data_IF_831815028817
#
_entry.id   IF_831815028817
#
_cell.length_a   1.000
_cell.length_b   1.000
_cell.length_c   1.000
_cell.angle_alpha   90.00
_cell.angle_beta   90.00
_cell.angle_gamma   90.00
#
_symmetry.space_group_name_H-M   'P 1'
#
loop_
_entity.id
_entity.type
_entity.pdbx_description
1 polymer ?
#
# COMPACT_ATOMS: atom_id res chain seq x y z
N UNK A 1 8.69 24.34 3.92
CA UNK A 1 9.30 24.61 2.88
C UNK A 1 9.19 23.27 2.25
N UNK A 2 9.89 22.36 3.17
CA UNK A 2 10.01 20.45 2.39
C UNK A 2 8.62 20.08 1.74
N UNK A 3 7.29 20.34 2.25
CA UNK A 3 6.06 20.22 1.56
C UNK A 3 6.39 20.74 0.30
N UNK A 4 6.87 22.03 -0.06
CA UNK A 4 6.88 22.15 -0.99
C UNK A 4 8.19 22.53 -1.77
N UNK A 5 8.92 21.82 -1.75
CA UNK A 5 10.23 21.54 -2.12
C UNK A 5 9.80 20.43 -3.55
N UNK A 6 10.39 20.92 -4.72
CA UNK A 6 10.65 19.82 -5.97
C UNK A 6 11.44 18.68 -5.70
N UNK A 7 11.75 18.21 -4.16
CA UNK A 7 12.36 17.09 -4.04
C UNK A 7 13.91 17.21 -4.34
N UNK A 8 14.87 16.51 -4.18
CA UNK A 8 16.13 16.45 -4.78
C UNK A 8 16.86 16.34 -3.11
N UNK A 9 16.74 16.25 -2.12
CA UNK A 9 17.34 16.44 -0.82
C UNK A 9 16.69 14.63 0.06
N UNK A 10 17.83 14.29 0.78
CA UNK A 10 17.54 13.71 2.08
C UNK A 10 17.44 13.91 3.73
N UNK A 11 16.21 14.18 3.80
CA UNK A 11 15.70 14.44 5.81
C UNK A 11 15.96 13.38 6.46
N UNK A 12 17.04 13.52 6.89
CA UNK A 12 17.14 12.83 8.30
C UNK A 12 16.99 12.82 9.38
N UNK A 13 15.79 12.29 10.17
CA UNK A 13 15.18 12.33 11.10
C UNK A 13 15.27 11.63 12.23
N UNK A 14 14.71 12.34 13.59
CA UNK A 14 14.89 10.53 14.69
C UNK A 14 13.79 9.72 14.33
N UNK A 15 13.82 8.86 15.18
CA UNK A 15 12.95 7.93 14.91
C UNK A 15 11.80 8.44 14.80
N UNK A 16 10.89 8.54 16.26
CA UNK A 16 9.86 9.35 16.52
C UNK A 16 9.33 10.31 15.36
N UNK A 17 10.39 11.36 15.46
CA UNK A 17 10.27 12.88 14.35
C UNK A 17 9.95 12.04 12.88
N UNK A 18 10.55 11.28 12.55
CA UNK A 18 10.61 10.79 11.25
C UNK A 18 9.44 9.65 11.15
N UNK A 19 9.03 9.07 11.42
CA UNK A 19 7.42 8.59 11.85
C UNK A 19 6.15 9.66 11.49
N UNK A 20 6.52 10.36 12.11
CA UNK A 20 5.19 11.90 12.49
C UNK A 20 5.22 12.23 10.56
N UNK A 21 6.65 12.51 10.68
CA UNK A 21 6.94 13.79 9.57
C UNK A 21 6.49 12.51 8.02
N UNK A 22 6.54 11.27 8.21
CA UNK A 22 6.17 10.75 6.85
C UNK A 22 4.87 10.68 6.59
N UNK A 23 4.34 10.59 8.00
CA UNK A 23 2.55 10.50 8.06
C UNK A 23 2.16 11.57 7.84
N UNK A 24 2.49 13.01 8.19
CA UNK A 24 2.58 14.40 7.88
C UNK A 24 2.28 14.41 6.49
N UNK A 25 3.87 13.94 5.53
CA UNK A 25 3.71 14.31 3.93
C UNK A 25 2.75 13.65 3.19
N UNK A 26 2.92 12.61 3.90
CA UNK A 26 2.15 11.10 2.77
C UNK A 26 0.69 11.57 3.04
N UNK A 27 0.07 11.72 4.04
CA UNK A 27 -1.24 12.35 4.01
C UNK A 27 -1.80 13.54 2.85
N UNK A 28 -0.55 14.31 2.57
CA UNK A 28 -0.91 15.09 1.76
C UNK A 28 -1.39 15.23 0.65
N UNK A 29 -0.97 14.37 0.64
CA UNK A 29 -0.55 13.35 -1.24
C UNK A 29 -1.57 11.46 -1.55
N UNK A 30 -2.11 11.32 0.02
CA UNK A 30 -3.47 10.36 -0.40
C UNK A 30 -3.47 10.10 0.97
N UNK A 31 -4.35 9.01 1.35
CA UNK A 31 -4.77 8.21 2.29
C UNK A 31 -3.46 7.63 3.09
N UNK A 32 -3.42 7.41 4.34
CA UNK A 32 -2.36 6.72 4.96
C UNK A 32 -2.32 4.96 5.01
N UNK A 33 -3.87 4.37 4.72
CA UNK A 33 -3.84 2.84 3.91
C UNK A 33 -3.46 3.03 2.86
N UNK A 34 -2.98 3.70 2.04
CA UNK A 34 -1.69 3.08 1.15
C UNK A 34 -0.01 3.74 1.21
N UNK A 35 0.10 3.62 2.90
CA UNK A 35 1.51 3.78 3.00
C UNK A 35 2.34 2.42 3.19
N UNK A 36 3.64 2.40 2.95
CA UNK A 36 4.29 1.11 3.84
C UNK A 36 5.67 2.05 4.00
N UNK A 37 6.20 1.33 5.04
CA UNK A 37 7.00 1.60 6.05
C UNK A 37 8.38 0.47 5.87
N UNK A 38 9.44 0.71 5.40
CA UNK A 38 10.63 -0.46 5.19
C UNK A 38 11.55 -0.35 6.51
N UNK A 39 11.98 -0.65 6.98
CA UNK A 39 13.21 -1.17 8.01
C UNK A 39 14.11 -1.71 7.89
N UNK A 40 15.61 -0.74 7.54
CA UNK A 40 16.87 -1.24 6.88
C UNK A 40 17.65 -1.41 8.12
N UNK A 41 18.20 -2.71 8.66
CA UNK A 41 19.30 -2.66 9.39
C UNK A 41 20.64 -2.62 9.48
N UNK A 42 21.28 -1.78 10.09
CA UNK A 42 22.87 -1.98 9.41
C UNK A 42 23.84 -2.95 8.70
N UNK A 43 23.43 -4.08 9.23
CA UNK A 43 23.56 -5.66 8.09
C UNK A 43 23.27 -6.20 7.45
N UNK A 44 22.13 -4.54 6.86
CA UNK A 44 21.15 -5.35 5.46
C UNK A 44 19.92 -5.75 5.21
N UNK A 45 19.52 -6.38 6.90
CA UNK A 45 18.26 -7.08 6.49
C UNK A 45 17.10 -5.77 6.52
N UNK A 46 15.90 -6.37 5.89
CA UNK A 46 15.41 -5.68 5.48
C UNK A 46 13.59 -5.89 6.51
N UNK A 47 12.87 -5.28 6.54
CA UNK A 47 11.85 -5.21 6.85
C UNK A 47 10.61 -4.50 6.34
N UNK A 48 9.26 -5.27 5.74
CA UNK A 48 8.55 -4.20 5.53
C UNK A 48 7.07 -4.64 6.04
N UNK A 49 6.41 -3.27 6.14
CA UNK A 49 5.24 -3.11 7.10
C UNK A 49 4.20 -1.91 6.61
N UNK A 50 2.92 -2.33 6.51
CA UNK A 50 1.91 -1.03 6.28
C UNK A 50 2.26 0.15 7.43
N UNK A 51 2.00 0.96 7.27
CA UNK A 51 2.29 2.11 7.89
C UNK A 51 0.83 2.50 9.04
N UNK A 52 -0.20 1.66 8.89
CA UNK A 52 -0.85 1.84 10.06
C UNK A 52 -1.27 0.86 11.03
N UNK A 53 -1.54 1.17 11.61
CA UNK A 53 -1.79 0.18 13.02
C UNK A 53 -2.77 -1.34 12.69
N UNK A 54 -3.12 -2.11 13.41
CA UNK A 54 -3.91 -3.29 13.73
C UNK A 54 -5.42 -3.21 13.19
N UNK A 55 -5.71 -1.90 13.44
CA UNK A 55 -7.14 -1.80 13.12
C UNK A 55 -8.49 -2.78 13.95
N UNK A 56 -7.79 -2.82 15.07
CA UNK A 56 -8.69 -3.73 15.82
C UNK A 56 -10.14 -4.15 16.07
N UNK A 57 -10.93 -2.58 16.21
CA UNK A 57 -11.67 -2.53 15.79
C UNK A 57 -12.83 -3.21 14.79
N UNK A 58 -11.95 -2.90 13.90
CA UNK A 58 -12.55 -4.23 12.47
C UNK A 58 -12.48 -5.45 12.81
N UNK A 59 -11.60 -6.17 13.62
CA UNK A 59 -11.47 -7.32 14.40
C UNK A 59 -13.16 -8.03 15.27
N UNK A 60 -12.95 -6.66 15.98
CA UNK A 60 -14.11 -6.86 17.02
C UNK A 60 -15.61 -6.90 16.30
N UNK A 61 -15.62 -6.29 15.25
CA UNK A 61 -16.97 -6.13 14.26
C UNK A 61 -17.09 -7.25 13.75
N UNK A 62 -16.19 -7.94 13.09
CA UNK A 62 -15.95 -9.43 12.67
C UNK A 62 -16.01 -10.46 13.33
N UNK A 63 -15.97 -10.20 14.79
CA UNK A 63 -16.03 -11.59 15.90
C UNK A 63 -17.43 -11.52 16.08
N UNK A 64 -18.37 -10.22 16.33
CA UNK A 64 -19.63 -10.18 16.15
C UNK A 64 -20.44 -10.38 14.77
N UNK A 65 -19.57 -10.93 13.71
CA UNK A 65 -20.48 -11.49 12.27
C UNK A 65 -20.86 -10.54 11.86
N UNK A 66 -20.73 -8.79 12.06
CA UNK A 66 -20.91 -7.82 11.67
C UNK A 66 -20.14 -8.05 9.95
N UNK A 67 -20.77 -7.36 9.51
CA UNK A 67 -20.22 -6.77 8.10
C UNK A 67 -18.78 -5.85 8.31
N UNK A 68 -17.72 -6.17 7.45
CA UNK A 68 -16.32 -4.75 8.01
C UNK A 68 -15.69 -5.04 6.84
N UNK A 69 -15.14 -4.12 6.15
CA UNK A 69 -13.96 -3.28 5.26
C UNK A 69 -12.64 -2.90 5.70
N UNK A 70 -11.30 -2.94 5.40
CA UNK A 70 -10.67 -1.93 5.77
C UNK A 70 -9.77 -2.10 4.10
N UNK A 71 -9.52 -1.10 3.87
CA UNK A 71 -8.37 -1.01 2.84
C UNK A 71 -7.05 -1.74 2.83
N UNK A 72 -6.77 -2.60 1.88
CA UNK A 72 -5.63 -3.73 2.06
C UNK A 72 -4.46 -2.82 1.48
N UNK A 73 -4.75 -2.17 0.56
CA UNK A 73 -3.47 -1.96 -0.24
C UNK A 73 -1.80 -1.66 0.42
N UNK A 74 -1.89 -0.90 1.53
CA UNK A 74 -0.56 -0.96 2.51
C UNK A 74 -0.07 -2.25 2.60
N UNK A 75 -0.72 -2.97 2.86
CA UNK A 75 -0.31 -4.72 3.39
C UNK A 75 0.02 -5.32 2.25
N UNK A 76 -0.57 -4.97 0.89
CA UNK A 76 0.00 -5.49 -0.17
C UNK A 76 0.92 -4.79 -1.06
N UNK A 77 1.18 -3.56 -0.47
CA UNK A 77 2.14 -2.86 -1.02
C UNK A 77 3.60 -3.39 -0.28
N UNK A 78 3.22 -3.38 0.86
CA UNK A 78 4.64 -4.17 2.18
C UNK A 78 5.07 -5.64 1.57
N UNK A 79 4.30 -5.99 0.78
CA UNK A 79 4.48 -7.70 0.41
C UNK A 79 4.89 -7.59 -0.78
N UNK A 80 4.53 -6.89 -1.54
CA UNK A 80 5.16 -6.49 -3.24
C UNK A 80 6.52 -6.39 -3.20
N UNK A 81 6.81 -4.95 -2.00
CA UNK A 81 8.32 -4.80 -1.67
C UNK A 81 9.50 -5.81 -1.50
N UNK A 82 8.73 -6.51 0.14
CA UNK A 82 9.24 -7.53 0.29
C UNK A 82 9.87 -8.36 -0.56
N UNK A 83 8.64 -9.15 -1.27
CA UNK A 83 9.33 -9.97 -2.64
C UNK A 83 10.26 -9.16 -3.84
N UNK A 84 9.96 -8.13 -3.99
CA UNK A 84 10.80 -7.27 -4.93
C UNK A 84 12.22 -7.46 -4.48
N UNK A 85 12.16 -6.84 -3.09
CA UNK A 85 13.67 -7.24 -2.45
C UNK A 85 14.56 -8.39 -2.89
N UNK A 86 13.59 -9.36 -2.38
CA UNK A 86 13.73 -10.78 -2.23
C UNK A 86 14.35 -11.02 -3.69
N UNK A 87 13.18 -11.24 -4.40
CA UNK A 87 13.68 -11.56 -6.05
C UNK A 87 15.17 -10.71 -6.16
N UNK A 88 15.54 -9.51 -5.62
CA UNK A 88 16.83 -9.02 -6.00
C UNK A 88 17.88 -9.67 -5.43
N UNK A 89 17.72 -9.85 -3.99
CA UNK A 89 18.84 -9.94 -3.14
C UNK A 89 18.95 -11.69 -3.79
N UNK A 90 18.10 -12.68 -4.40
CA UNK A 90 18.17 -14.09 -4.69
C UNK A 90 18.34 -14.54 -6.48
N UNK A 91 18.35 -12.66 -7.11
CA UNK A 91 18.35 -13.12 -8.00
C UNK A 91 17.55 -13.85 -8.75
N UNK A 92 16.20 -13.55 -8.59
CA UNK A 92 15.09 -14.53 -9.30
C UNK A 92 13.94 -13.30 -9.61
N UNK A 93 13.93 -13.29 -10.95
CA UNK A 93 14.19 -12.19 -12.07
C UNK A 93 12.18 -12.17 -11.92
N UNK A 94 12.00 -13.86 -11.66
CA UNK A 94 10.46 -13.97 -12.23
C UNK A 94 9.40 -13.32 -10.80
N UNK A 95 10.28 -13.38 -9.50
CA UNK A 95 9.58 -12.81 -8.46
C UNK A 95 9.46 -11.40 -8.31
N UNK A 96 10.38 -10.97 -9.21
CA UNK A 96 10.73 -9.07 -9.24
C UNK A 96 9.31 -8.85 -10.30
N UNK A 97 9.54 -9.60 -11.22
CA UNK A 97 7.66 -9.52 -12.15
C UNK A 97 6.91 -9.61 -11.67
N UNK A 98 6.89 -10.64 -11.00
CA UNK A 98 5.68 -10.92 -10.02
C UNK A 98 5.50 -9.65 -8.89
N UNK A 99 5.50 -8.89 -8.38
CA UNK A 99 5.99 -8.17 -8.03
C UNK A 99 5.62 -6.91 -8.38
N UNK A 100 6.26 -6.75 -9.30
CA UNK A 100 5.58 -5.13 -10.45
C UNK A 100 4.41 -5.35 -11.05
N UNK A 101 4.12 -6.71 -11.15
CA UNK A 101 2.37 -6.95 -12.05
C UNK A 101 1.29 -6.66 -11.00
N UNK A 102 2.07 -7.40 -9.52
CA UNK A 102 1.58 -6.92 -8.20
C UNK A 102 0.59 -5.33 -8.00
N UNK A 103 1.71 -4.39 -8.33
CA UNK A 103 1.58 -3.69 -8.09
C UNK A 103 0.91 -2.88 -9.61
N UNK A 104 1.00 -2.84 -10.25
CA UNK A 104 0.54 -2.59 -11.43
C UNK A 104 -1.04 -2.84 -11.23
N UNK A 105 -1.38 -3.88 -11.25
CA UNK A 105 -3.04 -4.66 -10.84
C UNK A 105 -3.04 -4.18 -9.77
N UNK A 106 -2.95 -3.30 -8.81
CA UNK A 106 -3.66 -2.41 -7.92
C UNK A 106 -4.05 -0.71 -8.63
N UNK A 107 -2.58 -0.52 -9.19
CA UNK A 107 -2.77 0.82 -9.84
C UNK A 107 -3.72 1.03 -10.93
N UNK A 108 -3.88 -0.10 -11.80
CA UNK A 108 -4.96 0.07 -12.71
C UNK A 108 -6.94 -0.44 -12.20
N UNK A 109 -6.64 -0.98 -10.97
CA UNK A 109 -7.97 -1.20 -9.90
C UNK A 109 -8.57 -0.22 -9.99
N UNK A 110 -7.46 1.03 -9.05
CA UNK A 110 -7.65 2.35 -8.88
C UNK A 110 -8.41 3.13 -9.78
N UNK A 111 -7.18 3.40 -10.78
CA UNK A 111 -7.54 3.98 -12.02
C UNK A 111 -8.91 3.80 -12.68
N UNK A 112 -9.29 2.27 -12.64
CA UNK A 112 -10.72 2.38 -13.10
C UNK A 112 -11.79 2.58 -12.29
N UNK A 113 -11.62 2.86 -11.09
CA UNK A 113 -12.48 3.71 -9.92
C UNK A 113 -12.62 2.67 -9.27
N UNK A 114 -12.55 1.51 -9.04
CA UNK A 114 -12.66 0.71 -7.96
C UNK A 114 -12.03 0.74 -6.92
N UNK A 115 -12.74 1.29 -5.45
CA UNK A 115 -12.18 1.77 -4.77
C UNK A 115 -12.63 1.10 -3.52
N UNK A 116 -12.02 0.94 -2.22
CA UNK A 116 -12.42 0.96 -1.01
C UNK A 116 -12.83 1.98 -0.40
N UNK A 117 -14.46 2.00 0.43
CA UNK A 117 -14.97 3.22 1.07
C UNK A 117 -14.12 4.30 1.34
N UNK A 118 -12.78 4.09 2.06
CA UNK A 118 -11.90 5.41 2.45
C UNK A 118 -11.52 6.24 1.23
N UNK A 119 -11.21 5.54 0.15
CA UNK A 119 -10.82 6.37 -0.88
C UNK A 119 -11.63 6.90 -1.78
N UNK A 120 -12.81 6.53 -2.12
CA UNK A 120 -14.18 6.86 -2.20
C UNK A 120 -14.46 8.40 -2.61
N UNK A 121 -13.80 9.22 -1.70
CA UNK A 121 -13.89 10.90 -1.41
C UNK A 121 -12.78 11.09 -1.80
N UNK A 122 -11.69 10.07 -2.55
CA UNK A 122 -10.22 11.14 -2.74
C UNK A 122 -10.66 10.89 -4.30
N UNK A 123 -11.10 9.80 -4.81
CA UNK A 123 -11.45 10.22 -6.26
C UNK A 123 -11.78 11.53 -7.33
N UNK A 124 -11.01 11.54 -8.21
CA UNK A 124 -10.32 12.47 -9.09
C UNK A 124 -10.93 12.34 -10.49
N UNK A 125 -11.96 12.91 -10.86
CA UNK A 125 -12.55 12.27 -12.42
C UNK A 125 -12.70 11.15 -13.20
N UNK A 126 -12.96 10.36 -11.99
CA UNK A 126 -13.61 8.35 -12.34
C UNK A 126 -14.65 8.75 -10.81
N UNK A 127 -15.87 8.29 -11.66
CA UNK A 127 -16.64 7.73 -10.49
C UNK A 127 -16.11 6.26 -9.92
N UNK A 128 -16.04 6.87 -9.05
CA UNK A 128 -16.05 5.22 -7.56
C UNK A 128 -16.67 4.37 -7.08
N UNK A 129 -16.52 3.35 -7.91
CA UNK A 129 -16.84 2.01 -7.97
C UNK A 129 -16.49 1.30 -5.86
N UNK A 130 -17.73 1.41 -5.38
CA UNK A 130 -16.76 1.15 -3.77
C UNK A 130 -17.56 -0.11 -3.58
N UNK A 131 -15.96 -1.42 -3.43
CA UNK A 131 -16.39 -2.42 -2.84
C UNK A 131 -15.48 -2.60 -1.73
N UNK A 132 -15.95 -3.89 -0.68
CA UNK A 132 -15.61 -4.52 0.49
C UNK A 132 -13.95 -5.20 0.39
N UNK A 133 -13.32 -5.39 1.18
CA UNK A 133 -12.05 -5.72 1.14
C UNK A 133 -12.38 -6.97 0.30
N UNK A 134 -12.40 -7.98 0.16
CA UNK A 134 -12.45 -9.02 0.01
C UNK A 134 -13.19 -8.67 -2.07
N UNK A 135 -14.25 -7.86 -2.48
CA UNK A 135 -14.53 -7.70 -3.58
C UNK A 135 -13.06 -6.89 -4.88
N UNK A 136 -12.42 -6.40 -3.50
CA UNK A 136 -11.97 -4.90 -3.93
C UNK A 136 -10.25 -5.95 -4.25
N UNK A 137 -9.92 -7.07 -3.39
CA UNK A 137 -8.63 -8.03 -4.03
C UNK A 137 -9.17 -9.07 -4.70
N UNK A 138 -10.34 -9.26 -5.20
CA UNK A 138 -10.56 -9.80 -6.20
C UNK A 138 -10.82 -9.15 -7.46
N UNK A 139 -10.93 -7.82 -7.98
CA UNK A 139 -10.82 -7.21 -8.73
C UNK A 139 -9.29 -7.04 -9.16
N UNK A 140 -8.36 -6.63 -7.90
CA UNK A 140 -6.72 -6.72 -8.42
C UNK A 140 -6.48 -8.14 -8.61
N UNK A 141 -6.85 -9.06 -8.18
CA UNK A 141 -6.46 -10.67 -8.75
C UNK A 141 -6.57 -10.78 -10.27
N UNK A 142 -7.63 -10.53 -10.85
CA UNK A 142 -8.36 -10.65 -12.11
C UNK A 142 -7.32 -9.88 -13.01
N UNK A 143 -7.19 -8.54 -12.52
CA UNK A 143 -5.92 -7.73 -13.35
C UNK A 143 -4.61 -8.73 -13.43
N UNK A 144 -4.26 -8.95 -12.44
CA UNK A 144 -2.71 -9.61 -12.01
C UNK A 144 -3.11 -11.06 -12.47
N UNK A 145 -3.52 -11.63 -12.74
CA UNK A 145 -3.88 -12.81 -13.48
C UNK A 145 -4.16 -12.27 -15.20
N UNK A 146 -4.44 -11.63 -15.79
CA UNK A 146 -4.20 -11.45 -16.98
C UNK A 146 -3.06 -10.42 -17.46
N UNK A 147 -2.12 -9.75 -16.35
CA UNK A 147 -0.61 -9.18 -16.68
C UNK A 147 0.43 -10.09 -16.60
N UNK A 148 0.13 -11.53 -15.57
CA UNK A 148 0.95 -12.38 -15.47
C UNK A 148 0.83 -13.40 -16.87
N UNK A 149 -0.19 -14.01 -17.03
CA UNK A 149 -0.66 -14.31 -18.65
C UNK A 149 0.72 -14.59 -20.26
#
# INVERSE_FOLDING_TARGET
>A
RVIRSKGGFIWACKNYDGDVMSDMVSTAFGSLAMMTSVLVSPDGKYEYEAAHGTVTRHYYKYLKGEETSTNPMATIFAWSGALRKRGEMDNLPELVRYADALEAACFDTLNEGIVTKDLAGLMEGVTPQTKNSAGFIAAIRERLEKKLA
#
